data_IF_048091669730
#
_entry.id   IF_048091669730
#
_cell.length_a   1.000
_cell.length_b   1.000
_cell.length_c   1.000
_cell.angle_alpha   90.00
_cell.angle_beta   90.00
_cell.angle_gamma   90.00
#
_symmetry.space_group_name_H-M   'P 1'
#
loop_
_entity.id
_entity.type
_entity.pdbx_description
1 polymer ?
#
# COMPACT_ATOMS: atom_id res chain seq x y z
N UNK A 1 38.45 -11.83 1.38
CA UNK A 1 38.26 -12.98 0.09
C UNK A 1 37.26 -13.13 -0.24
N UNK A 2 37.15 -13.62 -1.36
CA UNK A 2 35.57 -13.82 -2.25
C UNK A 2 34.62 -14.18 -1.66
N UNK A 3 35.14 -15.50 -0.51
CA UNK A 3 34.30 -15.84 0.14
C UNK A 3 33.59 -15.34 1.54
N UNK A 4 34.33 -14.33 2.19
CA UNK A 4 33.90 -13.40 3.02
C UNK A 4 32.77 -12.55 2.53
N UNK A 5 33.14 -11.99 1.29
CA UNK A 5 32.02 -11.31 0.71
C UNK A 5 30.08 -11.83 -0.03
N UNK A 6 30.64 -12.86 -0.17
CA UNK A 6 29.61 -13.62 -0.16
C UNK A 6 28.88 -14.49 1.38
N UNK A 7 29.96 -14.30 2.47
CA UNK A 7 29.07 -14.63 3.58
C UNK A 7 28.42 -13.03 3.89
N UNK A 8 29.29 -12.00 3.84
CA UNK A 8 28.21 -10.60 4.49
C UNK A 8 26.92 -10.55 3.43
N UNK A 9 26.78 -11.21 2.04
CA UNK A 9 25.82 -10.67 1.39
C UNK A 9 24.76 -11.48 2.39
N UNK A 10 25.42 -12.85 2.65
CA UNK A 10 24.30 -13.93 3.17
C UNK A 10 23.44 -13.63 4.33
N UNK A 11 24.64 -12.86 5.45
CA UNK A 11 24.11 -12.65 6.52
C UNK A 11 23.13 -11.31 6.57
N UNK A 12 23.18 -10.20 5.28
CA UNK A 12 21.95 -9.08 4.89
C UNK A 12 20.79 -9.95 4.59
N UNK A 13 20.54 -11.18 3.58
CA UNK A 13 19.52 -11.56 3.08
C UNK A 13 18.99 -12.52 4.05
N UNK A 14 19.74 -13.10 5.12
CA UNK A 14 19.16 -13.99 6.49
C UNK A 14 18.26 -12.87 7.38
N UNK A 15 18.87 -11.64 7.78
CA UNK A 15 18.52 -10.53 8.58
C UNK A 15 17.15 -10.21 7.84
N UNK A 16 17.24 -9.86 6.63
CA UNK A 16 15.89 -9.67 5.98
C UNK A 16 14.80 -10.26 6.31
N UNK A 17 14.88 -11.24 5.66
CA UNK A 17 13.85 -12.64 5.87
C UNK A 17 13.36 -12.99 7.26
N UNK A 18 14.60 -13.37 8.19
CA UNK A 18 14.13 -13.37 9.61
C UNK A 18 13.27 -12.67 10.37
N UNK A 19 14.35 -11.31 10.35
CA UNK A 19 12.89 -10.03 11.02
C UNK A 19 12.33 -9.95 10.61
N UNK A 20 11.57 -9.71 9.28
CA UNK A 20 10.09 -9.78 8.58
C UNK A 20 9.56 -11.16 9.35
N UNK A 21 9.92 -12.21 9.11
CA UNK A 21 9.44 -14.01 9.74
C UNK A 21 8.78 -13.96 11.11
N UNK A 22 9.81 -13.24 12.15
CA UNK A 22 10.24 -13.13 13.08
C UNK A 22 9.15 -12.72 14.22
N UNK A 23 8.81 -11.32 13.39
CA UNK A 23 7.70 -10.37 13.85
C UNK A 23 5.93 -10.88 13.79
N UNK A 24 6.22 -11.66 12.56
CA UNK A 24 4.57 -12.37 12.69
C UNK A 24 4.64 -13.87 13.55
N UNK A 25 5.67 -14.36 13.37
CA UNK A 25 5.50 -15.43 14.19
C UNK A 25 5.98 -15.90 15.75
N UNK A 26 6.54 -14.94 16.37
CA UNK A 26 7.36 -14.84 17.17
C UNK A 26 6.69 -14.20 18.28
N UNK A 27 6.18 -14.50 19.31
CA UNK A 27 5.47 -13.48 20.52
C UNK A 27 6.37 -12.45 20.89
N UNK A 28 6.18 -10.98 21.33
CA UNK A 28 6.69 -10.26 22.13
C UNK A 28 5.77 -9.84 23.33
N UNK A 29 6.09 -8.00 22.92
CA UNK A 29 5.53 -7.25 24.02
C UNK A 29 4.38 -6.55 23.33
N UNK A 30 4.53 -5.94 22.02
CA UNK A 30 4.00 -5.78 21.31
C UNK A 30 4.37 -6.30 19.68
N UNK A 31 2.99 -7.22 19.64
CA UNK A 31 2.61 -8.29 18.06
C UNK A 31 2.45 -7.26 17.00
N UNK A 32 2.59 -7.88 16.14
CA UNK A 32 2.41 -6.88 14.79
C UNK A 32 1.65 -8.28 13.82
N UNK A 33 0.73 -8.50 12.96
CA UNK A 33 -0.09 -9.04 12.19
C UNK A 33 0.45 -9.27 10.62
N UNK A 34 -0.17 -10.14 10.07
CA UNK A 34 0.03 -9.82 8.80
C UNK A 34 -0.15 -9.80 8.16
N UNK A 35 -1.48 -8.61 8.71
CA UNK A 35 -2.29 -7.56 7.78
C UNK A 35 -1.40 -6.73 7.93
N UNK A 36 -0.48 -6.20 8.80
CA UNK A 36 -0.11 -5.34 9.47
C UNK A 36 1.63 -4.80 8.54
N UNK A 37 1.82 -5.62 8.13
CA UNK A 37 3.58 -6.45 7.67
C UNK A 37 2.71 -6.67 6.19
N UNK A 38 1.66 -6.76 5.32
CA UNK A 38 1.53 -6.66 4.09
C UNK A 38 1.33 -5.72 3.64
N UNK A 39 0.63 -4.63 4.28
CA UNK A 39 -0.13 -3.37 4.17
C UNK A 39 1.34 -2.91 3.80
N UNK A 40 2.26 -2.85 4.48
CA UNK A 40 3.48 -1.95 4.50
C UNK A 40 4.46 -2.79 3.05
N UNK A 41 4.52 -4.04 3.52
CA UNK A 41 5.28 -4.87 2.37
C UNK A 41 4.76 -4.99 0.77
N UNK A 42 3.18 -4.09 0.96
CA UNK A 42 2.59 -4.15 -0.83
C UNK A 42 3.13 -2.80 -1.44
N UNK A 43 3.42 -1.61 -0.57
CA UNK A 43 3.71 -0.27 -1.01
C UNK A 43 4.87 -0.46 -2.50
N UNK A 44 4.76 0.15 -3.44
CA UNK A 44 5.18 -0.13 -5.02
C UNK A 44 6.35 0.86 -4.66
N UNK A 45 7.22 0.05 -5.08
CA UNK A 45 8.18 0.86 -5.37
C UNK A 45 9.89 0.28 -4.94
N UNK A 46 10.74 0.99 -4.36
CA UNK A 46 12.66 0.33 -3.63
C UNK A 46 12.01 0.05 -3.00
N UNK A 47 12.59 -1.46 -1.95
CA UNK A 47 12.60 -1.26 -0.69
C UNK A 47 13.95 -1.36 -0.39
N UNK A 48 14.03 -1.03 1.31
CA UNK A 48 15.94 -1.04 2.12
C UNK A 48 15.80 -1.30 2.95
N UNK A 49 16.75 -1.98 3.51
CA UNK A 49 16.93 -2.65 5.09
C UNK A 49 18.17 -2.16 5.35
N UNK A 50 18.06 -1.75 6.74
CA UNK A 50 18.94 -1.11 8.20
C UNK A 50 19.31 -2.09 9.28
N UNK A 51 20.02 -2.69 9.39
CA UNK A 51 20.13 -3.39 11.13
C UNK A 51 21.37 -3.59 11.57
N UNK A 52 21.03 -2.96 12.73
CA UNK A 52 22.14 -2.58 14.19
C UNK A 52 21.80 -3.39 15.36
N UNK A 53 22.81 -3.56 15.80
CA UNK A 53 23.23 -4.01 17.65
C UNK A 53 23.99 -3.14 18.23
N UNK A 54 23.09 -2.75 19.49
CA UNK A 54 23.83 -2.23 20.26
C UNK A 54 23.44 -2.76 22.33
N UNK A 55 24.70 -2.14 23.15
CA UNK A 55 24.11 -2.43 24.30
C UNK A 55 24.19 -1.32 25.68
N UNK A 56 23.74 -1.69 26.64
CA UNK A 56 24.44 -0.69 27.69
C UNK A 56 23.11 0.57 27.68
N UNK A 57 22.94 1.67 28.58
CA UNK A 57 22.43 2.20 29.08
C UNK A 57 21.17 2.97 27.92
N UNK A 58 21.56 3.60 26.68
CA UNK A 58 21.04 3.46 25.30
C UNK A 58 20.81 3.03 24.53
N UNK A 59 21.27 1.77 24.50
CA UNK A 59 21.13 0.42 23.35
C UNK A 59 20.59 0.80 21.84
N UNK A 60 18.77 1.34 22.57
CA UNK A 60 17.86 1.31 21.94
C UNK A 60 17.85 2.67 20.85
N UNK A 61 18.21 4.07 21.44
CA UNK A 61 18.45 4.98 20.78
C UNK A 61 19.58 5.02 19.48
N UNK A 62 20.69 4.17 20.03
CA UNK A 62 22.05 3.80 19.44
C UNK A 62 21.84 2.79 18.29
N UNK A 63 20.83 1.94 18.32
CA UNK A 63 20.70 0.27 17.84
C UNK A 63 19.42 1.61 16.71
N UNK A 64 18.82 2.05 16.75
CA UNK A 64 18.01 3.13 16.42
C UNK A 64 18.61 3.55 14.76
N UNK A 65 19.42 4.52 15.78
CA UNK A 65 20.41 5.76 14.46
C UNK A 65 21.16 4.80 14.04
N UNK A 66 21.93 3.67 14.14
CA UNK A 66 23.18 2.96 13.62
C UNK A 66 22.09 2.11 12.33
N UNK A 67 20.77 1.60 12.78
CA UNK A 67 19.75 0.75 11.75
C UNK A 67 19.30 2.20 10.44
N UNK A 68 19.41 2.84 11.05
CA UNK A 68 18.77 4.23 10.17
C UNK A 68 20.35 4.72 9.10
N UNK A 69 21.28 4.79 9.57
CA UNK A 69 22.77 5.06 9.23
C UNK A 69 23.45 3.71 8.48
N UNK A 70 22.42 3.10 8.35
CA UNK A 70 22.66 1.74 7.53
C UNK A 70 24.10 1.84 6.20
N UNK A 71 24.74 1.69 6.01
CA UNK A 71 25.52 1.59 4.54
C UNK A 71 24.72 1.33 3.67
N UNK A 72 23.71 0.01 3.76
CA UNK A 72 22.62 -0.67 2.78
C UNK A 72 21.40 1.09 2.37
N UNK A 73 21.75 1.97 2.99
CA UNK A 73 20.53 3.46 3.07
C UNK A 73 21.52 4.10 2.30
N UNK A 74 22.76 4.42 1.98
CA UNK A 74 23.61 5.39 1.83
C UNK A 74 23.16 6.39 0.85
N UNK A 75 22.46 6.20 -0.42
CA UNK A 75 21.78 7.05 -1.13
C UNK A 75 20.52 7.07 -1.17
N UNK A 76 19.15 6.99 -0.20
CA UNK A 76 17.94 6.64 -0.12
C UNK A 76 17.44 7.41 1.17
N UNK A 77 16.50 8.70 0.31
CA UNK A 77 15.86 9.20 1.40
C UNK A 77 14.69 8.68 1.76
N UNK A 78 14.66 8.60 3.17
CA UNK A 78 13.81 7.73 4.19
C UNK A 78 12.99 8.44 4.85
N UNK A 79 12.94 10.21 4.01
CA UNK A 79 11.73 10.71 4.49
C UNK A 79 10.89 10.61 3.19
N UNK A 80 11.04 10.11 2.35
CA UNK A 80 9.86 9.48 1.44
C UNK A 80 9.84 8.07 1.38
N UNK A 81 9.80 7.36 2.21
CA UNK A 81 9.57 6.10 2.18
C UNK A 81 7.86 5.77 3.16
N UNK A 82 6.93 5.31 2.46
CA UNK A 82 5.30 5.55 2.70
C UNK A 82 5.24 4.46 3.36
N UNK A 83 5.84 3.41 3.70
CA UNK A 83 5.57 2.23 4.34
C UNK A 83 6.99 1.97 5.45
N UNK A 84 6.87 1.67 6.81
CA UNK A 84 8.01 1.03 7.15
C UNK A 84 7.98 0.49 8.62
N UNK A 85 8.81 -0.84 8.18
CA UNK A 85 8.41 -2.00 8.99
C UNK A 85 9.74 -2.33 10.05
N UNK A 86 9.90 -2.19 11.68
CA UNK A 86 10.74 -2.45 12.37
C UNK A 86 10.74 -3.39 13.07
N UNK A 87 11.29 -4.04 13.43
CA UNK A 87 11.40 -5.46 14.11
C UNK A 87 12.42 -4.96 15.11
N UNK A 88 12.39 -5.15 16.45
CA UNK A 88 13.38 -4.97 17.97
C UNK A 88 13.53 -6.39 18.56
N UNK A 89 14.59 -6.64 18.37
CA UNK A 89 14.63 -7.95 18.76
C UNK A 89 15.89 -7.96 20.39
N UNK A 90 15.56 -8.29 21.16
CA UNK A 90 15.83 -8.20 22.83
C UNK A 90 15.63 -9.14 23.69
N UNK A 91 15.97 -9.16 24.84
CA UNK A 91 15.92 -10.36 26.03
C UNK A 91 14.62 -9.62 26.56
N UNK A 92 14.14 -10.45 27.84
CA UNK A 92 13.11 -9.85 28.55
C UNK A 92 13.62 -8.91 29.76
N UNK A 93 14.73 -8.25 29.66
CA UNK A 93 15.30 -7.32 30.10
C UNK A 93 14.45 -5.87 29.20
N UNK A 94 13.94 -6.55 27.88
CA UNK A 94 13.84 -5.04 27.04
C UNK A 94 12.48 -4.17 28.03
N UNK A 95 12.28 -2.85 27.80
CA UNK A 95 11.28 -1.57 28.64
C UNK A 95 10.14 -1.10 27.55
N UNK A 96 9.29 -0.77 27.86
CA UNK A 96 8.24 0.09 27.24
C UNK A 96 9.11 1.50 27.13
N UNK A 97 10.11 2.12 27.75
CA UNK A 97 11.20 3.12 27.83
C UNK A 97 11.59 3.37 26.08
N UNK A 98 12.38 1.63 26.16
CA UNK A 98 13.29 1.44 25.04
C UNK A 98 12.27 1.28 24.08
N UNK A 99 11.24 0.63 23.77
CA UNK A 99 10.27 0.73 22.86
C UNK A 99 9.75 2.28 22.38
N UNK A 100 9.80 3.05 23.23
CA UNK A 100 9.30 4.57 23.02
C UNK A 100 10.89 5.36 22.15
N UNK A 101 11.75 4.86 22.87
CA UNK A 101 13.50 5.74 22.16
C UNK A 101 13.41 4.57 20.87
N UNK A 102 13.38 3.98 20.63
CA UNK A 102 13.72 3.53 18.96
C UNK A 102 12.13 4.11 18.21
N UNK A 103 10.58 4.30 18.18
CA UNK A 103 9.86 4.35 17.75
C UNK A 103 9.86 6.13 17.58
N UNK A 104 10.77 6.98 18.51
CA UNK A 104 10.37 8.33 18.83
C UNK A 104 11.84 8.41 17.06
N UNK A 105 13.07 7.82 17.62
CA UNK A 105 14.11 7.68 16.56
C UNK A 105 13.86 7.36 14.97
N UNK A 106 13.14 6.53 14.79
CA UNK A 106 12.94 5.75 13.79
C UNK A 106 11.59 6.80 13.28
N UNK A 107 10.80 7.42 13.64
CA UNK A 107 9.81 8.16 13.40
C UNK A 107 10.45 9.99 12.86
N UNK A 108 11.59 10.47 13.60
CA UNK A 108 12.54 11.49 12.89
C UNK A 108 12.94 11.21 11.80
N UNK A 109 12.96 10.38 11.72
CA UNK A 109 13.88 10.13 9.85
C UNK A 109 12.77 9.93 8.86
N UNK A 110 11.63 9.42 9.05
CA UNK A 110 10.72 9.00 8.09
C UNK A 110 9.54 10.07 7.97
N UNK A 111 8.80 10.18 6.61
CA UNK A 111 7.51 10.48 6.83
C UNK A 111 6.97 10.88 7.74
N UNK A 112 5.92 12.40 7.92
CA UNK A 112 5.07 12.33 8.74
C UNK A 112 3.49 11.46 8.75
N UNK A 113 3.46 11.33 7.30
CA UNK A 113 2.61 10.90 7.07
C UNK A 113 2.63 9.25 6.62
N UNK A 114 4.22 8.82 6.52
CA UNK A 114 4.40 7.43 6.91
C UNK A 114 3.86 6.16 7.44
N UNK A 115 3.37 5.07 7.16
CA UNK A 115 3.05 3.65 7.77
C UNK A 115 3.68 3.29 8.92
N UNK A 116 3.99 3.43 9.95
CA UNK A 116 5.58 2.92 11.02
C UNK A 116 4.53 1.82 11.48
N UNK A 117 5.78 0.56 11.20
CA UNK A 117 4.51 -0.91 12.53
C UNK A 117 6.22 -0.91 13.01
N UNK A 118 5.92 -0.97 14.29
CA UNK A 118 7.07 -1.64 15.15
C UNK A 118 6.58 -2.54 16.11
N UNK A 119 6.96 -3.48 15.74
CA UNK A 119 7.14 -4.80 16.36
C UNK A 119 8.07 -5.52 17.48
N UNK A 120 8.13 -6.13 18.17
CA UNK A 120 9.29 -7.02 19.20
C UNK A 120 9.03 -8.29 19.10
N UNK A 121 10.04 -8.93 19.56
CA UNK A 121 10.61 -10.00 19.51
C UNK A 121 11.24 -10.66 20.66
N UNK A 122 11.13 -11.77 21.34
CA UNK A 122 12.50 -11.61 23.00
C UNK A 122 12.31 -12.90 22.58
N UNK A 123 14.27 -12.35 22.49
CA UNK A 123 15.12 -13.39 22.53
C UNK A 123 15.83 -13.51 23.46
N UNK A 124 16.04 -14.95 24.53
CA UNK A 124 16.89 -14.58 25.66
C UNK A 124 18.19 -14.73 25.32
N UNK A 125 18.47 -15.46 23.91
CA UNK A 125 19.86 -15.51 23.65
C UNK A 125 20.41 -13.78 23.43
N UNK A 126 20.23 -13.00 23.65
CA UNK A 126 20.15 -11.42 23.11
C UNK A 126 21.03 -11.02 24.60
N UNK A 127 20.84 -11.41 25.75
CA UNK A 127 21.17 -11.12 26.85
C UNK A 127 21.20 -9.26 26.98
N UNK A 128 21.90 -8.44 27.23
CA UNK A 128 21.95 -7.26 27.40
C UNK A 128 22.11 -6.27 26.11
N UNK A 129 22.24 -7.28 25.06
CA UNK A 129 21.94 -6.65 23.85
C UNK A 129 20.50 -6.07 23.65
N UNK A 130 20.07 -5.43 22.12
CA UNK A 130 19.48 -4.90 21.74
C UNK A 130 19.16 -4.78 20.01
N UNK A 131 18.36 -5.31 19.27
CA UNK A 131 18.90 -5.29 17.81
C UNK A 131 17.90 -4.87 17.27
N UNK A 132 18.12 -3.85 16.47
CA UNK A 132 16.88 -2.99 15.83
C UNK A 132 17.49 -3.10 14.31
N UNK A 133 16.44 -3.93 13.38
CA UNK A 133 16.47 -4.20 12.00
C UNK A 133 14.65 -3.35 11.30
N UNK A 134 15.42 -2.85 10.35
CA UNK A 134 14.19 -1.53 9.98
C UNK A 134 14.24 -2.16 8.27
N UNK A 135 12.88 -1.72 7.69
CA UNK A 135 12.65 -2.39 6.57
C UNK A 135 11.50 -1.14 5.90
N UNK A 136 12.15 -0.35 5.29
CA UNK A 136 11.25 0.88 4.56
C UNK A 136 10.58 0.62 2.81
N UNK A 137 9.43 0.99 2.95
CA UNK A 137 9.13 0.45 1.44
C UNK A 137 8.47 1.61 1.12
N UNK A 138 8.20 1.48 -0.29
CA UNK A 138 7.65 2.67 -1.06
C UNK A 138 8.59 3.70 -1.69
N UNK A 139 9.98 3.49 -1.57
CA UNK A 139 11.04 4.23 -1.27
C UNK A 139 11.47 4.83 -3.06
N UNK A 140 10.29 5.65 -3.54
CA UNK A 140 10.25 6.01 -4.75
C UNK A 140 11.27 7.18 -4.97
N UNK A 141 12.84 6.03 -5.60
CA UNK A 141 13.50 7.20 -6.37
C UNK A 141 12.93 7.60 -8.05
N UNK A 142 13.36 8.89 -8.02
CA UNK A 142 13.13 9.78 -9.00
C UNK A 142 13.20 8.29 -10.29
N UNK A 143 11.46 8.37 -10.90
CA UNK A 143 11.34 7.84 -12.05
C UNK A 143 10.90 6.28 -12.33
N UNK A 144 9.77 6.36 -11.85
CA UNK A 144 8.53 5.70 -12.40
C UNK A 144 7.12 6.13 -12.34
N UNK A 145 6.94 7.51 -13.59
CA UNK A 145 5.55 7.81 -13.93
C UNK A 145 5.39 6.38 -14.43
N UNK A 146 4.09 6.19 -13.65
CA UNK A 146 2.83 5.49 -14.66
C UNK A 146 2.89 5.25 -15.71
N UNK A 147 3.55 4.38 -16.96
CA UNK A 147 2.82 4.55 -17.93
C UNK A 147 1.46 3.81 -17.39
N UNK A 148 0.08 4.81 -17.84
CA UNK A 148 -0.94 4.50 -17.59
C UNK A 148 -1.44 3.36 -19.11
N UNK A 149 -1.18 2.13 -17.99
CA UNK A 149 -1.92 0.43 -19.02
C UNK A 149 -2.75 1.10 -20.18
N UNK A 150 -2.55 1.32 -20.86
CA UNK A 150 -3.51 1.70 -22.34
C UNK A 150 -4.73 0.99 -21.95
N UNK A 151 -5.92 2.05 -21.84
CA UNK A 151 -7.13 0.85 -21.39
C UNK A 151 -7.50 0.87 -23.17
N UNK A 152 -7.78 -0.65 -23.26
CA UNK A 152 -7.73 -1.32 -24.60
C UNK A 152 -9.86 -0.60 -24.67
N UNK A 153 -9.87 0.49 -25.09
CA UNK A 153 -10.83 0.98 -25.25
C UNK A 153 -12.23 -0.18 -26.72
N UNK A 154 -12.58 -0.65 -26.38
CA UNK A 154 -13.36 -1.72 -27.30
C UNK A 154 -14.05 -0.77 -27.95
N UNK A 155 -13.90 -0.45 -29.08
CA UNK A 155 -14.84 -0.08 -30.71
C UNK A 155 -16.04 -0.94 -30.42
N UNK A 156 -16.85 -0.87 -29.70
CA UNK A 156 -18.45 -1.21 -30.29
C UNK A 156 -18.77 -0.49 -31.35
N UNK A 157 -18.64 -1.61 -32.93
CA UNK A 157 -19.55 -1.60 -34.37
C UNK A 157 -20.80 -1.48 -33.65
N UNK A 158 -21.66 -0.31 -33.82
CA UNK A 158 -23.09 -0.38 -33.93
C UNK A 158 -23.92 -0.78 -35.41
N UNK A 159 -24.07 -2.21 -35.77
CA UNK A 159 -24.67 -2.50 -36.96
C UNK A 159 -25.91 -2.21 -36.83
N UNK A 160 -26.40 -0.95 -37.35
CA UNK A 160 -27.58 -0.66 -37.21
C UNK A 160 -28.07 -1.60 -38.60
N UNK A 161 -28.71 -2.63 -38.88
CA UNK A 161 -29.21 -3.35 -39.65
C UNK A 161 -30.19 -2.95 -40.99
N UNK A 162 -29.85 -1.76 -41.68
CA UNK A 162 -30.48 -1.24 -42.83
C UNK A 162 -29.57 -0.42 -44.08
N UNK A 163 -27.99 -0.96 -43.31
CA UNK A 163 -26.81 -0.18 -44.57
C UNK A 163 -25.32 -0.71 -43.70
N UNK A 164 -25.05 -1.79 -44.94
CA UNK A 164 -23.82 -1.93 -44.74
C UNK A 164 -22.35 -1.21 -44.93
N UNK A 165 -22.64 0.19 -43.79
CA UNK A 165 -21.38 0.82 -43.85
C UNK A 165 -20.85 1.23 -42.47
N UNK A 166 -19.62 1.03 -42.17
CA UNK A 166 -19.07 1.49 -40.49
C UNK A 166 -19.30 3.07 -40.46
N UNK A 167 -20.45 3.43 -39.43
CA UNK A 167 -20.35 4.48 -39.41
C UNK A 167 -18.84 5.01 -38.25
N UNK A 168 -17.44 5.79 -38.39
CA UNK A 168 -16.74 6.07 -37.52
C UNK A 168 -17.51 7.20 -36.48
N UNK A 169 -17.80 7.14 -35.45
CA UNK A 169 -18.11 8.19 -34.28
C UNK A 169 -17.00 8.82 -33.70
N UNK A 170 -16.31 9.76 -33.76
CA UNK A 170 -14.89 10.19 -33.39
C UNK A 170 -15.31 11.10 -32.18
N UNK A 171 -15.86 10.75 -31.17
CA UNK A 171 -16.10 11.94 -29.75
C UNK A 171 -16.41 11.10 -28.94
N UNK A 172 -15.79 12.09 -27.68
CA UNK A 172 -15.75 11.46 -26.37
C UNK A 172 -17.05 10.95 -25.85
N UNK A 173 -17.03 10.23 -25.46
CA UNK A 173 -18.48 8.79 -24.48
C UNK A 173 -18.03 9.36 -23.34
N UNK A 174 -18.85 10.94 -23.04
CA UNK A 174 -18.97 10.79 -21.44
C UNK A 174 -19.81 9.03 -21.22
N UNK A 175 -19.25 8.38 -19.85
CA UNK A 175 -20.11 7.77 -19.60
C UNK A 175 -21.44 7.33 -18.94
N UNK A 176 -21.90 7.80 -19.68
CA UNK A 176 -23.60 7.26 -19.22
C UNK A 176 -23.98 6.28 -18.84
N UNK A 177 -23.65 5.46 -17.73
CA UNK A 177 -24.58 4.78 -17.09
C UNK A 177 -26.07 3.90 -17.90
N UNK A 178 -26.27 3.36 -18.04
CA UNK A 178 -27.24 2.62 -18.57
C UNK A 178 -28.44 3.80 -17.90
N UNK A 179 -29.42 4.05 -19.39
CA UNK A 179 -30.62 5.12 -18.75
C UNK A 179 -31.66 4.13 -17.66
N UNK A 180 -31.70 2.86 -17.20
CA UNK A 180 -32.34 2.47 -16.39
C UNK A 180 -32.27 3.07 -14.94
N UNK A 181 -31.37 3.95 -14.89
CA UNK A 181 -31.42 4.79 -13.09
C UNK A 181 -31.17 6.49 -13.35
N UNK A 182 -31.93 7.11 -14.12
CA UNK A 182 -31.41 8.42 -14.52
C UNK A 182 -32.93 8.83 -13.86
N UNK A 183 -33.27 9.47 -12.66
CA UNK A 183 -34.49 9.78 -11.92
C UNK A 183 -34.90 11.16 -12.44
N UNK A 184 -34.31 12.06 -13.82
CA UNK A 184 -34.79 13.08 -13.58
C UNK A 184 -35.05 13.49 -15.64
N UNK A 185 -35.09 12.23 -15.81
CA UNK A 185 -35.98 11.94 -18.01
C UNK A 185 -37.36 11.47 -17.75
N UNK A 186 -38.15 10.71 -16.49
CA UNK A 186 -39.32 10.33 -16.29
C UNK A 186 -40.29 10.58 -16.92
N UNK A 187 -40.66 12.03 -16.87
CA UNK A 187 -41.44 13.01 -17.71
C UNK A 187 -41.32 12.48 -19.43
N UNK A 188 -39.91 12.77 -19.60
CA UNK A 188 -40.04 12.96 -21.50
C UNK A 188 -40.22 11.37 -21.49
N UNK A 189 -40.18 10.46 -20.76
CA UNK A 189 -40.05 9.21 -20.95
C UNK A 189 -41.81 8.78 -21.35
N UNK A 190 -42.47 9.16 -20.18
CA UNK A 190 -43.95 9.31 -20.56
C UNK A 190 -44.66 9.65 -21.74
N UNK A 191 -44.20 10.96 -22.18
CA UNK A 191 -44.54 11.88 -22.79
C UNK A 191 -43.95 11.32 -24.70
N UNK A 192 -43.08 10.45 -24.57
CA UNK A 192 -42.09 9.55 -25.53
C UNK A 192 -43.22 8.39 -25.82
N UNK A 193 -43.61 7.86 -24.76
CA UNK A 193 -44.33 6.54 -24.91
C UNK A 193 -45.75 6.72 -25.64
N UNK A 194 -46.34 7.89 -25.36
CA UNK A 194 -47.61 9.06 -25.49
C UNK A 194 -47.71 8.69 -27.18
N UNK A 195 -46.41 9.62 -27.60
CA UNK A 195 -46.51 9.75 -28.69
C UNK A 195 -45.90 8.22 -30.11
N UNK A 196 -45.46 7.70 -29.51
CA UNK A 196 -45.33 6.18 -30.34
C UNK A 196 -46.60 5.46 -29.63
N UNK A 197 -47.56 5.86 -29.61
CA UNK A 197 -49.26 5.75 -29.62
C UNK A 197 -49.65 4.50 -28.22
N UNK A 198 -48.96 4.40 -27.36
CA UNK A 198 -49.14 3.64 -26.03
C UNK A 198 -50.42 4.73 -25.35
N UNK A 199 -51.36 3.22 -24.72
CA UNK A 199 -52.41 4.24 -24.30
C UNK A 199 -52.09 4.32 -23.29
N UNK A 200 -52.99 5.52 -22.01
CA UNK A 200 -52.55 6.09 -21.00
C UNK A 200 -52.62 4.89 -20.07
N UNK A 201 -53.38 4.18 -19.93
CA UNK A 201 -53.75 3.05 -19.30
C UNK A 201 -52.88 2.01 -19.16
N UNK A 202 -51.76 1.80 -20.50
CA UNK A 202 -51.03 0.88 -20.61
C UNK A 202 -49.33 1.20 -19.59
N UNK A 203 -49.63 2.77 -19.63
CA UNK A 203 -48.28 3.05 -19.19
C UNK A 203 -47.98 2.91 -17.30
N UNK A 204 -47.05 1.85 -17.17
CA UNK A 204 -47.21 1.69 -16.06
C UNK A 204 -46.57 2.68 -14.92
N UNK A 205 -47.77 2.11 -13.39
CA UNK A 205 -48.64 3.20 -12.50
C UNK A 205 -47.27 4.06 -11.98
N UNK A 206 -45.87 3.60 -11.92
CA UNK A 206 -44.92 3.95 -11.04
C UNK A 206 -44.24 5.25 -11.58
N UNK A 207 -44.88 5.20 -13.16
CA UNK A 207 -44.19 6.57 -13.66
C UNK A 207 -45.53 7.69 -14.36
N UNK A 208 -46.67 7.39 -14.39
CA UNK A 208 -47.12 8.61 -14.22
C UNK A 208 -47.39 9.19 -13.36
N UNK A 209 -48.00 8.53 -11.65
CA UNK A 209 -48.00 8.87 -10.76
C UNK A 209 -46.54 10.17 -10.17
N UNK A 210 -45.56 10.01 -10.89
CA UNK A 210 -44.33 10.94 -10.59
C UNK A 210 -44.44 12.18 -11.56
N UNK A 211 -44.97 12.05 -12.02
CA UNK A 211 -45.61 12.70 -13.68
C UNK A 211 -45.95 13.92 -13.48
N UNK A 212 -47.40 13.35 -12.66
CA UNK A 212 -48.36 15.01 -12.19
C UNK A 212 -47.57 15.79 -11.27
#
# INVERSE_FOLDING_TARGET
PFTEAFSAANDVLHNAVSGIAEIINCPGLVNVDFADVRTVMSEMGMAMMGSAEASGPNRANIAAEQAVASPLLEDVNLANARGVLVNITASASFKMKEYYDVMNTIKAFTAEDATVIVGNVMDEAMGDKLRVTMVATGLNGAVARRQQKPELRVMTTLMTGTNSQPVFVGGEVEDEAPAVFSQNNRRAQVEAMKMSGVEEYDIPAFLRKQAD
#
